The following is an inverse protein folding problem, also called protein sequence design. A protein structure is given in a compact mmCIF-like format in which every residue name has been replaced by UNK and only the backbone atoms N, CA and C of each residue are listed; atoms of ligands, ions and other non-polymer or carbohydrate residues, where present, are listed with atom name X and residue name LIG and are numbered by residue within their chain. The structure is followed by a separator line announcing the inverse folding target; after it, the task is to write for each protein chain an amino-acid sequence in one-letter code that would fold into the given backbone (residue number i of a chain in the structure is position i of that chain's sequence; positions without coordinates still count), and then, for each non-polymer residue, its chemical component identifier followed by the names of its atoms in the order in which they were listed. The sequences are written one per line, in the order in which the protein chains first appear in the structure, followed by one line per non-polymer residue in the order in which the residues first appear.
data_IF_570066559638
#
_entry.id   IF_570066559638
#
_cell.length_a   1.000
_cell.length_b   1.000
_cell.length_c   1.000
_cell.angle_alpha   90.00
_cell.angle_beta   90.00
_cell.angle_gamma   90.00
#
_symmetry.space_group_name_H-M   'P 1'
#
loop_
_entity.id
_entity.type
_entity.pdbx_description
1 polymer ?
#
# COMPACT_ATOMS: atom_id res chain seq x y z
N UNK A 1 -14.10 -5.73 13.88
CA UNK A 1 -13.87 -4.57 13.62
C UNK A 1 -12.44 -4.36 13.71
N UNK A 2 -11.79 -3.56 12.94
CA UNK A 2 -10.28 -3.25 13.37
C UNK A 2 -10.23 -1.87 13.49
N UNK A 3 -9.95 -1.42 14.87
CA UNK A 3 -9.64 -0.45 15.08
C UNK A 3 -8.50 0.29 15.63
N UNK A 4 -7.52 0.96 14.55
CA UNK A 4 -6.39 1.63 15.02
C UNK A 4 -6.33 2.68 15.45
N UNK A 5 -5.74 3.26 16.32
CA UNK A 5 -5.29 4.04 17.11
C UNK A 5 -3.71 4.55 16.51
N UNK A 6 -3.11 5.72 15.89
CA UNK A 6 -2.12 6.05 15.84
C UNK A 6 -2.00 7.17 16.39
N UNK A 7 -0.83 6.87 17.37
CA UNK A 7 -0.09 8.14 17.53
C UNK A 7 1.42 8.14 17.78
N UNK A 8 1.93 8.50 18.78
CA UNK A 8 3.60 9.33 18.52
C UNK A 8 3.82 10.63 18.52
N UNK A 9 5.71 10.48 18.56
CA UNK A 9 6.01 11.71 18.36
C UNK A 9 6.17 12.95 17.77
N UNK A 10 6.14 13.90 17.57
CA UNK A 10 6.07 14.78 16.36
C UNK A 10 7.26 14.65 15.22
N UNK A 11 7.11 14.54 14.37
CA UNK A 11 7.96 14.05 13.26
C UNK A 11 8.66 12.32 13.18
N UNK A 12 7.97 11.55 13.86
CA UNK A 12 7.88 10.46 13.77
C UNK A 12 7.66 9.17 12.77
N UNK A 13 6.65 10.24 11.82
CA UNK A 13 6.10 9.63 10.55
C UNK A 13 4.73 9.39 10.20
N UNK A 14 3.83 10.06 11.17
CA UNK A 14 2.54 9.70 11.70
C UNK A 14 1.39 9.65 10.45
N UNK A 15 1.95 10.65 9.83
CA UNK A 15 1.19 11.27 8.23
C UNK A 15 1.51 10.26 6.94
N UNK A 16 2.67 9.45 7.23
CA UNK A 16 3.18 8.56 6.30
C UNK A 16 2.79 7.31 7.17
N UNK A 17 2.29 7.10 8.08
CA UNK A 17 1.65 5.63 8.09
C UNK A 17 -0.09 5.40 8.05
N UNK A 18 -0.64 6.59 7.93
CA UNK A 18 -2.08 7.30 7.24
C UNK A 18 -1.57 6.63 5.89
N UNK A 19 -0.94 7.11 4.98
CA UNK A 19 -0.78 6.98 3.75
C UNK A 19 -0.64 5.33 3.17
N UNK A 20 0.24 5.04 4.28
CA UNK A 20 0.43 3.48 3.96
C UNK A 20 -0.63 2.51 4.58
N UNK A 21 -1.43 2.91 5.70
CA UNK A 21 -2.88 2.56 6.20
C UNK A 21 -4.07 2.35 4.91
N UNK A 22 -3.79 3.52 4.47
CA UNK A 22 -4.99 3.93 3.11
C UNK A 22 -4.75 2.57 2.12
N UNK A 23 -3.46 2.73 1.51
CA UNK A 23 -3.39 1.70 0.56
C UNK A 23 -3.42 0.16 0.92
N UNK A 24 -3.71 -0.54 2.26
CA UNK A 24 -4.58 -1.43 2.57
C UNK A 24 -5.58 -2.16 2.88
N UNK A 25 -6.16 -0.52 2.76
CA UNK A 25 -7.82 -0.41 3.01
C UNK A 25 -8.33 -0.25 4.28
N UNK A 26 -7.56 0.34 5.27
CA UNK A 26 -7.86 1.48 6.38
C UNK A 26 -8.51 2.69 6.25
N UNK A 27 -10.07 2.55 6.30
CA UNK A 27 -10.49 3.99 6.71
C UNK A 27 -9.91 4.73 7.72
N UNK A 28 -9.05 6.18 7.16
CA UNK A 28 -7.67 7.01 7.65
C UNK A 28 -8.13 7.71 8.26
N UNK A 29 -8.69 8.78 9.30
CA UNK A 29 -8.65 10.00 9.83
C UNK A 29 -7.79 10.93 10.33
N UNK A 30 -7.26 11.90 10.22
CA UNK A 30 -5.77 12.36 10.80
C UNK A 30 -6.43 13.39 11.98
N UNK A 31 -5.68 13.79 12.86
CA UNK A 31 -5.73 14.85 14.27
C UNK A 31 -7.22 15.23 14.34
N UNK A 32 -7.66 13.56 14.93
CA UNK A 32 -9.19 13.15 15.66
C UNK A 32 -8.51 13.81 16.92
N UNK A 33 -9.53 15.15 17.61
CA UNK A 33 -9.08 15.34 19.18
C UNK A 33 -9.59 14.17 19.74
N UNK A 34 -8.46 13.37 20.77
CA UNK A 34 -8.69 12.43 21.84
C UNK A 34 -10.47 12.28 22.09
N UNK A 35 -11.47 13.07 22.51
CA UNK A 35 -12.54 13.12 23.53
C UNK A 35 -13.67 12.34 22.32
N UNK A 36 -13.14 12.52 21.17
CA UNK A 36 -14.50 12.13 20.11
C UNK A 36 -13.76 11.13 19.53
N UNK A 37 -12.80 10.47 19.71
CA UNK A 37 -12.52 8.95 19.40
C UNK A 37 -13.68 8.03 19.48
N UNK A 38 -14.20 7.92 20.82
CA UNK A 38 -15.30 7.39 21.35
C UNK A 38 -16.69 7.60 20.49
N UNK A 39 -16.84 8.60 20.13
CA UNK A 39 -17.81 8.88 19.53
C UNK A 39 -17.69 8.24 18.19
N UNK A 40 -16.58 8.99 17.44
CA UNK A 40 -16.02 7.59 16.04
C UNK A 40 -16.52 6.50 16.30
N UNK A 41 -15.68 6.07 17.26
CA UNK A 41 -15.61 4.45 17.67
C UNK A 41 -17.54 3.96 17.23
N UNK A 42 -18.17 4.03 18.19
CA UNK A 42 -19.99 4.15 18.20
C UNK A 42 -20.05 4.21 16.87
N UNK A 43 -19.93 5.49 16.01
CA UNK A 43 -20.37 5.49 14.78
C UNK A 43 -19.67 4.82 13.93
N UNK A 44 -18.57 4.61 14.09
CA UNK A 44 -17.97 3.35 13.04
C UNK A 44 -18.66 1.55 13.18
N UNK A 45 -18.73 1.54 14.51
CA UNK A 45 -19.78 0.50 14.57
C UNK A 45 -20.92 0.39 14.36
N UNK A 46 -21.63 1.35 14.38
CA UNK A 46 -22.90 1.15 13.85
C UNK A 46 -23.56 1.25 12.41
N UNK A 47 -22.44 1.76 11.80
CA UNK A 47 -22.27 1.48 10.16
C UNK A 47 -21.57 0.33 9.68
N UNK A 48 -22.81 -1.43 10.04
CA UNK A 48 -22.14 -1.75 9.59
C UNK A 48 -21.86 -2.47 7.96
N UNK A 49 -20.76 -2.91 7.69
CA UNK A 49 -20.49 -3.12 6.15
C UNK A 49 -19.74 -2.27 5.71
N UNK A 50 -19.28 -1.01 5.90
CA UNK A 50 -18.94 -0.17 5.50
C UNK A 50 -17.77 0.26 5.53
N UNK A 51 -17.31 0.05 7.42
CA UNK A 51 -16.43 0.30 7.62
C UNK A 51 -15.23 -0.78 8.48
N UNK A 52 -14.91 -1.61 7.78
CA UNK A 52 -14.42 -2.67 8.66
C UNK A 52 -13.35 -2.88 9.18
N UNK A 53 -12.11 -1.77 8.72
CA UNK A 53 -10.95 -0.92 9.15
C UNK A 53 -10.83 -0.13 9.26
N UNK A 54 -10.53 1.05 10.53
CA UNK A 54 -10.70 2.25 10.95
C UNK A 54 -9.55 2.56 11.38
N UNK A 55 -8.50 3.50 11.00
CA UNK A 55 -7.34 3.99 11.93
C UNK A 55 -7.79 5.35 11.84
N UNK A 56 -7.60 5.77 13.18
CA UNK A 56 -7.56 7.12 13.47
C UNK A 56 -6.25 7.85 14.76
N UNK A 57 -5.76 8.96 13.99
CA UNK A 57 -4.48 9.84 14.24
C UNK A 57 -4.59 10.17 15.41
N UNK A 58 -4.10 10.37 16.63
CA UNK A 58 -4.46 11.60 17.62
C UNK A 58 -2.97 12.25 17.85
N UNK A 59 -2.80 13.81 17.27
CA UNK A 59 -1.82 14.10 17.58
C UNK A 59 -2.20 15.34 18.84
N UNK A 60 -0.96 15.54 19.21
CA UNK A 60 -0.72 16.43 20.40
C UNK A 60 -0.65 18.05 20.21
N UNK A 61 -1.90 18.43 19.66
CA UNK A 61 -1.84 20.21 18.43
C UNK A 61 -2.03 20.99 19.90
N UNK A 62 -2.01 20.73 20.50
CA UNK A 62 -2.74 21.47 22.37
C UNK A 62 -2.13 20.97 23.67
N UNK A 63 -1.88 21.89 24.57
CA UNK A 63 -1.39 21.29 25.72
C UNK A 63 -1.88 20.75 26.63
N UNK A 64 -3.25 20.61 26.43
CA UNK A 64 -4.56 20.19 27.55
C UNK A 64 -5.16 18.81 26.67
N UNK A 65 -4.45 18.55 25.20
CA UNK A 65 -5.30 17.44 25.27
C UNK A 65 -4.81 16.17 25.31
N UNK A 66 -3.50 16.08 25.92
CA UNK A 66 -3.19 14.63 26.37
C UNK A 66 -3.46 14.08 27.67
N UNK A 67 -3.71 14.76 28.65
CA UNK A 67 -4.51 14.21 29.57
C UNK A 67 -5.98 13.28 29.54
N UNK A 68 -6.59 14.42 28.13
CA UNK A 68 -7.82 13.63 27.66
C UNK A 68 -7.52 12.50 26.88
N UNK A 69 -6.15 11.99 26.21
CA UNK A 69 -5.94 10.92 25.14
C UNK A 69 -6.23 9.68 26.55
N UNK A 70 -5.46 9.92 27.43
CA UNK A 70 -5.32 9.11 28.29
C UNK A 70 -6.36 8.31 29.42
N UNK A 71 -7.67 9.51 29.73
CA UNK A 71 -8.68 9.61 30.04
C UNK A 71 -9.59 8.57 29.14
N UNK A 72 -9.26 9.42 27.73
CA UNK A 72 -10.36 8.29 26.41
C UNK A 72 -9.98 6.85 26.62
N UNK A 73 -8.66 6.32 26.41
CA UNK A 73 -8.24 5.21 26.26
C UNK A 73 -8.54 4.39 27.49
N UNK A 74 -8.66 4.88 28.92
CA UNK A 74 -9.08 4.15 30.20
C UNK A 74 -10.51 3.94 30.36
N UNK A 75 -11.19 4.86 29.49
CA UNK A 75 -12.80 5.23 29.26
C UNK A 75 -12.92 3.97 28.28
N UNK A 76 -13.01 3.76 27.00
CA UNK A 76 -13.01 2.84 26.19
C UNK A 76 -12.39 1.31 26.07
N UNK A 77 -11.19 1.21 27.67
CA UNK A 77 -10.82 -0.10 28.26
C UNK A 77 -12.03 -0.25 29.45
N UNK A 78 -12.53 0.47 29.61
CA UNK A 78 -13.93 0.40 30.49
C UNK A 78 -15.03 -0.10 30.14
N UNK A 79 -15.32 0.29 28.81
CA UNK A 79 -16.51 0.14 27.87
C UNK A 79 -16.06 -1.14 27.38
N UNK A 80 -15.13 -1.91 27.28
CA UNK A 80 -14.63 -3.35 26.73
C UNK A 80 -14.61 -2.83 25.22
N UNK A 81 -14.33 -1.70 24.89
CA UNK A 81 -14.16 -1.53 23.31
C UNK A 81 -12.90 -1.99 22.74
N UNK A 82 -12.93 -3.14 21.81
CA UNK A 82 -11.54 -3.29 20.46
C UNK A 82 -10.99 -2.57 20.13
N UNK A 83 -9.56 -1.84 20.30
CA UNK A 83 -9.18 -1.27 19.85
C UNK A 83 -7.99 -1.78 19.81
N UNK A 84 -6.73 -1.30 19.01
CA UNK A 84 -4.92 -1.35 18.90
C UNK A 84 -4.25 -0.28 18.75
N UNK A 85 -3.54 0.36 19.46
CA UNK A 85 -2.44 1.31 19.33
C UNK A 85 -1.29 0.50 18.79
N UNK A 86 -0.67 1.58 17.73
CA UNK A 86 0.30 1.77 17.04
C UNK A 86 0.68 3.09 17.28
N UNK A 87 2.06 3.29 18.19
CA UNK A 87 2.94 4.19 18.54
C UNK A 87 4.28 4.46 17.53
N UNK A 88 4.49 5.46 16.97
CA UNK A 88 5.53 5.96 15.95
C UNK A 88 6.52 6.28 16.72
N UNK A 89 7.84 6.24 16.81
CA UNK A 89 9.15 6.74 17.74
C UNK A 89 9.96 6.77 16.57
N UNK A 90 11.21 7.92 17.26
CA UNK A 90 12.81 8.05 16.79
C UNK A 90 13.24 8.60 17.39
N UNK A 91 14.75 8.78 17.50
CA UNK A 91 15.52 9.00 18.36
C UNK A 91 15.65 10.61 18.08
N UNK A 92 15.58 11.25 19.21
CA UNK A 92 15.66 12.96 19.05
C UNK A 92 16.36 13.56 18.46
N UNK A 93 17.47 12.94 18.00
CA UNK A 93 18.38 13.60 17.06
C UNK A 93 18.00 13.81 15.64
N UNK A 94 17.04 12.52 15.26
CA UNK A 94 16.45 12.39 13.89
C UNK A 94 15.23 13.04 13.90
N UNK A 95 14.90 12.87 14.74
CA UNK A 95 13.43 14.34 14.86
C UNK A 95 13.71 15.92 14.67
N UNK A 96 14.60 15.88 15.59
CA UNK A 96 15.19 17.09 15.82
C UNK A 96 15.76 17.54 14.14
N UNK A 97 16.68 16.48 13.33
CA UNK A 97 16.80 16.79 12.20
C UNK A 97 15.67 16.72 11.02
N UNK A 98 14.74 16.09 11.15
CA UNK A 98 13.46 16.24 10.34
C UNK A 98 13.15 17.06 10.25
N UNK A 99 12.44 17.98 11.95
CA UNK A 99 11.95 19.24 11.84
C UNK A 99 13.10 20.33 10.87
N UNK A 100 14.23 20.63 10.90
CA UNK A 100 14.99 21.05 10.43
C UNK A 100 15.03 20.95 8.97
N UNK A 101 14.94 19.83 8.27
CA UNK A 101 14.58 19.61 6.58
C UNK A 101 13.18 20.15 6.29
N UNK A 102 12.39 19.95 7.17
CA UNK A 102 10.94 20.28 6.61
C UNK A 102 10.59 21.49 7.24
N UNK A 103 11.19 22.43 7.86
CA UNK A 103 10.78 23.55 8.22
C UNK A 103 9.67 23.69 9.15
N UNK A 104 8.86 22.67 9.67
CA UNK A 104 7.48 22.81 10.32
C UNK A 104 8.15 23.17 11.77
N UNK A 105 7.15 23.82 12.28
CA UNK A 105 7.18 24.22 13.90
C UNK A 105 6.82 23.08 14.49
N UNK A 106 7.21 22.71 15.16
CA UNK A 106 7.01 21.60 16.16
C UNK A 106 5.79 21.93 17.60
N UNK A 107 5.22 21.55 17.70
CA UNK A 107 3.58 21.56 18.45
C UNK A 107 3.96 22.64 19.55
N UNK A 108 4.55 21.88 20.61
CA UNK A 108 5.29 22.71 21.52
C UNK A 108 6.12 22.84 21.71
N UNK A 109 7.29 23.76 20.84
CA UNK A 109 8.11 24.76 20.87
C UNK A 109 7.53 25.91 21.33
N UNK A 110 6.48 26.69 21.53
CA UNK A 110 6.32 27.66 22.32
C UNK A 110 6.36 27.54 23.70
N UNK A 111 5.77 26.22 24.06
CA UNK A 111 6.09 25.92 25.50
C UNK A 111 7.47 25.90 26.10
N UNK A 112 8.40 25.47 25.27
CA UNK A 112 9.45 25.71 25.64
C UNK A 112 10.90 26.45 25.11
N UNK A 113 10.43 27.72 25.11
CA UNK A 113 11.10 29.06 24.69
C UNK A 113 11.67 28.81 23.44
N UNK A 114 11.57 28.14 22.61
CA UNK A 114 11.89 28.41 21.08
C UNK A 114 12.55 27.15 21.35
N UNK A 115 13.11 26.29 22.18
CA UNK A 115 14.27 24.81 22.24
C UNK A 115 13.18 23.69 22.03
N UNK A 116 13.70 23.55 20.77
CA UNK A 116 13.60 22.11 20.16
C UNK A 116 13.85 20.84 20.67
N UNK A 117 14.90 20.74 21.48
CA UNK A 117 15.28 19.50 21.62
C UNK A 117 14.38 19.72 23.13
N UNK A 118 14.07 20.26 24.04
CA UNK A 118 12.93 20.74 24.85
C UNK A 118 11.61 20.32 24.68
N UNK A 119 11.31 20.92 23.61
CA UNK A 119 9.72 20.30 23.25
C UNK A 119 10.26 18.61 22.89
N UNK A 120 10.85 18.10 22.22
CA UNK A 120 10.94 16.79 21.77
C UNK A 120 10.93 15.82 23.10
N UNK A 121 12.12 16.46 24.23
CA UNK A 121 12.12 15.71 25.48
C UNK A 121 10.81 15.92 26.22
N UNK A 122 10.05 17.10 26.68
CA UNK A 122 8.57 17.32 26.48
C UNK A 122 7.66 16.58 26.33
N UNK A 123 7.59 16.35 24.65
CA UNK A 123 6.40 15.52 24.47
C UNK A 123 6.82 14.19 24.34
N UNK A 124 7.66 13.58 24.55
CA UNK A 124 8.26 12.35 25.22
C UNK A 124 8.30 11.55 26.25
N UNK A 125 8.04 12.41 27.62
CA UNK A 125 8.20 12.20 28.96
C UNK A 125 6.47 11.89 28.76
N UNK A 126 5.04 12.90 28.30
CA UNK A 126 4.08 12.70 28.07
C UNK A 126 3.52 12.10 27.65
N UNK A 127 3.92 11.52 26.35
CA UNK A 127 3.71 10.61 25.50
C UNK A 127 4.20 9.08 26.30
N UNK A 128 4.68 9.11 27.34
CA UNK A 128 5.11 7.71 27.90
C UNK A 128 4.49 6.75 28.25
N UNK A 129 3.04 6.97 29.03
CA UNK A 129 2.27 6.61 29.21
C UNK A 129 1.82 5.47 28.30
N UNK A 130 1.51 6.51 27.32
CA UNK A 130 0.48 5.74 25.60
C UNK A 130 1.64 4.95 25.11
N UNK A 131 3.13 5.26 25.00
CA UNK A 131 3.89 4.06 24.43
C UNK A 131 4.00 3.06 25.75
N UNK A 132 4.11 3.09 26.94
CA UNK A 132 4.01 1.72 27.47
C UNK A 132 2.92 1.07 27.25
N UNK A 133 1.39 1.45 27.10
CA UNK A 133 0.30 0.64 26.54
C UNK A 133 0.37 0.50 24.99
N UNK A 134 0.75 0.74 24.22
CA UNK A 134 1.28 0.53 22.90
C UNK A 134 0.75 -1.25 22.29
N UNK A 135 -0.02 -1.51 21.24
CA UNK A 135 0.61 -3.20 20.86
C UNK A 135 1.40 -3.26 19.91
N UNK A 136 1.27 -1.82 19.47
CA UNK A 136 2.59 -2.01 17.69
C UNK A 136 3.15 -0.71 18.70
N UNK A 137 5.03 -1.10 18.44
CA UNK A 137 5.28 0.46 18.46
C UNK A 137 7.01 0.44 16.94
N UNK A 138 6.64 1.17 16.67
CA UNK A 138 7.81 1.09 15.32
C UNK A 138 8.38 2.08 15.59
N UNK A 139 10.25 2.02 16.05
CA UNK A 139 11.03 2.82 15.95
C UNK A 139 11.50 3.28 14.35
N UNK A 140 11.37 4.51 13.99
CA UNK A 140 11.64 5.01 12.79
C UNK A 140 12.73 5.71 12.42
N UNK A 141 14.08 6.02 13.31
CA UNK A 141 15.13 6.16 13.23
C UNK A 141 15.99 6.30 11.99
N UNK A 142 15.59 5.00 11.26
CA UNK A 142 16.78 4.70 10.82
C UNK A 142 16.23 4.21 9.34
N UNK A 143 14.46 3.97 9.55
CA UNK A 143 13.50 3.85 8.36
C UNK A 143 13.36 4.77 7.57
N UNK A 144 13.46 4.22 5.86
CA UNK A 144 13.04 5.37 4.89
C UNK A 144 11.86 5.29 4.75
N UNK A 145 11.02 6.05 4.22
CA UNK A 145 9.08 6.33 3.77
C UNK A 145 9.27 4.94 3.43
N UNK A 146 9.75 4.26 2.21
CA UNK A 146 9.35 3.04 1.67
C UNK A 146 9.58 1.70 3.02
N UNK A 147 10.71 2.09 4.20
CA UNK A 147 10.60 0.70 4.87
C UNK A 147 9.70 0.97 5.72
N UNK A 148 9.01 1.97 6.13
CA UNK A 148 7.81 2.38 6.75
C UNK A 148 6.39 1.41 6.60
N UNK A 149 6.58 2.01 5.25
CA UNK A 149 5.25 1.44 4.12
C UNK A 149 5.42 0.27 4.57
N UNK A 150 5.94 -0.40 3.93
CA UNK A 150 6.57 -1.99 4.08
C UNK A 150 6.33 -2.86 5.29
N UNK A 151 6.69 -2.30 6.60
CA UNK A 151 6.56 -2.43 8.29
C UNK A 151 5.26 -2.35 8.59
N UNK A 152 4.64 -1.05 8.33
CA UNK A 152 3.10 -1.09 9.09
C UNK A 152 2.61 -1.87 7.58
N UNK A 153 2.56 -2.46 6.16
CA UNK A 153 2.13 -3.26 5.45
C UNK A 153 2.25 -4.94 5.95
N UNK A 154 3.02 -5.27 6.64
CA UNK A 154 3.66 -6.08 7.23
C UNK A 154 3.20 -6.94 8.60
N UNK A 155 2.64 -6.00 9.38
CA UNK A 155 2.12 -5.63 10.71
C UNK A 155 0.52 -5.70 10.55
N UNK A 156 -0.39 -5.45 9.30
CA UNK A 156 -1.86 -5.45 9.30
C UNK A 156 -1.97 -6.03 8.59
N UNK A 157 -1.51 -6.45 7.45
CA UNK A 157 -1.35 -7.87 6.16
C UNK A 157 -0.17 -8.82 7.12
N UNK A 158 -1.07 -9.84 6.95
CA UNK A 158 -0.43 -10.85 7.48
C UNK A 158 0.82 -11.54 7.27
N UNK A 159 1.05 -11.34 5.33
CA UNK A 159 1.53 -10.78 4.44
C UNK A 159 1.97 -9.94 4.17
N UNK A 160 3.23 -9.39 3.85
CA UNK A 160 3.79 -8.26 3.04
C UNK A 160 3.41 -8.39 1.96
N UNK A 161 3.53 -9.55 1.12
CA UNK A 161 2.83 -9.61 -0.33
C UNK A 161 1.47 -9.24 -0.63
N UNK A 162 0.49 -9.15 0.37
CA UNK A 162 -0.64 -8.73 0.16
C UNK A 162 -0.93 -7.61 -0.20
N UNK A 163 -0.11 -6.31 0.13
CA UNK A 163 -0.07 -4.93 0.00
C UNK A 163 0.65 -4.73 -1.37
N UNK A 164 0.95 -5.34 -2.31
CA UNK A 164 0.99 -5.33 -3.47
C UNK A 164 0.35 -5.29 -4.41
N UNK A 165 -0.44 -4.99 -5.07
CA UNK A 165 -1.55 -5.12 -6.35
C UNK A 165 -0.86 -4.82 -7.67
N UNK A 166 -0.89 -6.24 -8.21
CA UNK A 166 -0.47 -6.29 -9.51
C UNK A 166 -1.44 -6.15 -10.58
N UNK A 167 -1.45 -5.13 -11.15
CA UNK A 167 -2.13 -4.84 -12.59
C UNK A 167 -1.71 -5.62 -13.87
N UNK A 168 -1.88 -6.75 -14.50
CA UNK A 168 -1.47 -7.31 -15.93
C UNK A 168 -2.29 -6.72 -16.95
N UNK A 169 -1.64 -5.71 -17.60
CA UNK A 169 -2.53 -5.08 -19.14
C UNK A 169 -1.92 -5.84 -20.05
N UNK A 170 -2.88 -5.60 -20.91
CA UNK A 170 -2.49 -6.09 -22.69
C UNK A 170 -2.52 -5.13 -23.65
N UNK A 171 -1.86 -4.52 -24.03
CA UNK A 171 -2.16 -3.48 -25.56
C UNK A 171 -1.39 -3.63 -26.92
N UNK A 172 -1.89 -3.10 -27.81
CA UNK A 172 -1.53 -2.47 -28.87
C UNK A 172 -0.59 -1.39 -29.35
N UNK A 173 0.99 -1.60 -29.86
CA UNK A 173 1.52 -1.18 -29.70
C UNK A 173 0.98 0.02 -30.89
N UNK A 174 0.51 -0.52 -31.29
CA UNK A 174 -0.29 0.53 -32.76
C UNK A 174 -1.26 1.63 -32.18
N UNK A 175 -1.21 1.69 -30.92
CA UNK A 175 -2.05 2.66 -29.74
C UNK A 175 -1.16 3.00 -28.56
N UNK A 176 -0.30 3.36 -28.91
CA UNK A 176 0.75 3.24 -27.46
C UNK A 176 0.99 2.72 -26.72
N UNK A 177 1.69 3.01 -26.23
CA UNK A 177 2.30 2.53 -24.60
C UNK A 177 0.94 3.08 -23.83
N UNK A 178 0.57 2.03 -22.92
CA UNK A 178 -0.21 2.69 -21.41
C UNK A 178 0.81 3.66 -20.65
N UNK A 179 0.54 4.90 -20.51
CA UNK A 179 0.90 5.95 -19.30
C UNK A 179 1.70 5.17 -18.02
N UNK A 180 -0.12 4.44 -17.69
CA UNK A 180 0.48 3.91 -15.88
C UNK A 180 1.31 2.81 -16.28
N UNK A 181 2.05 1.91 -16.83
CA UNK A 181 2.85 1.24 -17.51
C UNK A 181 4.50 1.30 -16.50
N UNK A 182 4.38 0.15 -15.33
CA UNK A 182 5.95 0.53 -14.66
C UNK A 182 6.73 -0.52 -15.29
N UNK A 183 6.42 -1.75 -15.84
CA UNK A 183 6.98 -2.65 -16.88
C UNK A 183 6.36 -3.21 -17.92
N UNK A 184 7.38 -2.76 -19.18
CA UNK A 184 6.60 -2.95 -20.60
C UNK A 184 7.16 -4.02 -21.23
N UNK A 185 6.65 -5.33 -21.51
CA UNK A 185 7.33 -6.80 -22.35
C UNK A 185 6.79 -6.36 -23.72
N UNK A 186 7.43 -6.51 -25.00
CA UNK A 186 7.33 -6.56 -26.30
C UNK A 186 7.27 -7.61 -26.74
N UNK A 187 5.81 -8.58 -26.91
CA UNK A 187 5.70 -9.81 -27.66
C UNK A 187 5.03 -10.02 -28.89
N UNK A 188 6.01 -9.06 -29.82
CA UNK A 188 5.55 -8.78 -31.11
C UNK A 188 6.59 -10.08 -31.93
N UNK A 189 7.70 -10.44 -31.51
CA UNK A 189 8.56 -11.46 -32.36
C UNK A 189 7.69 -12.29 -32.13
N UNK A 190 6.74 -12.93 -31.38
CA UNK A 190 6.07 -14.44 -31.20
C UNK A 190 5.47 -14.99 -32.03
N UNK A 191 5.33 -16.33 -32.81
CA UNK A 191 4.41 -16.62 -33.98
C UNK A 191 2.71 -15.66 -33.59
N UNK A 192 2.80 -15.31 -34.93
CA UNK A 192 1.71 -14.01 -35.02
C UNK A 192 0.49 -15.03 -35.55
N UNK A 193 -0.88 -15.32 -34.73
CA UNK A 193 -1.73 -15.67 -35.22
C UNK A 193 -3.05 -15.15 -36.23
N UNK A 194 -2.66 -13.66 -35.95
CA UNK A 194 -3.47 -13.21 -37.06
C UNK A 194 -3.48 -13.70 -38.95
N UNK A 195 -2.33 -14.36 -39.19
CA UNK A 195 -2.00 -15.29 -40.63
C UNK A 195 -2.91 -16.52 -40.84
N UNK A 196 -3.70 -16.46 -39.42
CA UNK A 196 -4.23 -17.87 -39.70
C UNK A 196 -5.94 -17.45 -39.37
N UNK A 197 -6.46 -17.83 -40.80
CA UNK A 197 -7.96 -16.97 -41.23
C UNK A 197 -8.87 -17.42 -40.13
N UNK A 198 -9.09 -18.27 -39.81
CA UNK A 198 -9.52 -19.28 -38.45
C UNK A 198 -9.29 -18.02 -37.03
N UNK A 199 -8.61 -17.85 -37.02
CA UNK A 199 -7.94 -17.41 -35.75
C UNK A 199 -8.08 -15.93 -36.02
N UNK A 200 -8.39 -14.81 -36.78
CA UNK A 200 -7.60 -13.98 -37.41
C UNK A 200 -8.92 -12.93 -36.48
N UNK A 201 -9.91 -13.22 -36.52
CA UNK A 201 -11.00 -13.08 -35.85
C UNK A 201 -11.28 -13.00 -34.03
N UNK A 202 -10.88 -13.70 -33.98
CA UNK A 202 -10.55 -14.47 -32.35
C UNK A 202 -9.57 -13.50 -31.27
N UNK A 203 -10.34 -13.71 -30.02
CA UNK A 203 -9.35 -12.91 -29.12
C UNK A 203 -8.01 -13.93 -28.43
N UNK A 204 -6.99 -13.38 -27.73
CA UNK A 204 -6.38 -14.18 -26.79
C UNK A 204 -7.16 -14.44 -25.63
N UNK A 205 -7.98 -14.40 -25.49
CA UNK A 205 -8.86 -14.98 -25.08
C UNK A 205 -9.62 -16.28 -24.93
N UNK A 206 -9.57 -16.60 -26.34
CA UNK A 206 -10.34 -17.82 -27.15
C UNK A 206 -9.76 -19.03 -27.19
N UNK A 207 -9.84 -20.21 -26.98
CA UNK A 207 -9.16 -21.35 -26.58
C UNK A 207 -8.33 -21.68 -28.00
N UNK A 208 -8.81 -21.27 -29.20
CA UNK A 208 -7.96 -21.55 -30.66
C UNK A 208 -7.64 -20.58 -30.82
N UNK A 209 -6.91 -19.41 -30.47
CA UNK A 209 -5.89 -18.51 -30.43
C UNK A 209 -4.75 -18.82 -28.93
N UNK A 210 -5.57 -19.33 -27.58
CA UNK A 210 -4.84 -19.58 -26.80
C UNK A 210 -3.59 -20.62 -26.70
N UNK A 211 -4.46 -21.86 -27.21
CA UNK A 211 -3.62 -23.17 -27.87
C UNK A 211 -2.86 -22.21 -29.42
N UNK A 212 -2.79 -21.85 -30.07
CA UNK A 212 -2.26 -21.69 -31.14
C UNK A 212 -0.98 -20.50 -30.29
N UNK A 213 -0.99 -19.90 -29.41
CA UNK A 213 0.21 -19.22 -29.19
C UNK A 213 0.86 -19.48 -28.38
N UNK A 214 0.59 -20.84 -27.35
CA UNK A 214 1.24 -21.68 -26.37
C UNK A 214 1.57 -22.68 -26.93
N UNK A 215 1.49 -23.56 -28.11
CA UNK A 215 2.25 -24.63 -28.74
C UNK A 215 3.34 -24.26 -29.05
N UNK A 216 4.17 -23.15 -29.17
CA UNK A 216 5.27 -23.07 -29.98
C UNK A 216 6.28 -23.15 -28.89
N UNK A 217 7.64 -23.78 -29.30
CA UNK A 217 8.65 -23.65 -28.50
C UNK A 217 9.23 -22.36 -28.12
N UNK A 218 9.38 -21.53 -29.22
CA UNK A 218 9.61 -20.14 -28.67
C UNK A 218 8.75 -19.22 -28.07
N UNK A 219 7.39 -19.61 -27.92
CA UNK A 219 6.41 -18.76 -26.74
C UNK A 219 6.76 -19.48 -25.39
N UNK A 220 6.86 -21.10 -24.94
CA UNK A 220 6.89 -21.59 -24.04
C UNK A 220 8.09 -21.02 -23.37
N UNK A 221 8.99 -21.22 -23.96
CA UNK A 221 10.81 -20.58 -24.03
C UNK A 221 10.88 -19.20 -22.98
N UNK A 222 10.06 -18.60 -23.85
CA UNK A 222 9.28 -17.40 -23.24
C UNK A 222 8.63 -16.97 -22.17
N UNK A 223 7.78 -17.44 -21.92
CA UNK A 223 6.77 -18.14 -20.78
C UNK A 223 7.30 -18.03 -19.65
N UNK A 224 8.31 -19.24 -19.82
CA UNK A 224 9.39 -19.70 -18.12
C UNK A 224 10.17 -18.67 -17.78
N UNK A 225 11.21 -17.88 -18.85
CA UNK A 225 11.63 -16.57 -18.44
C UNK A 225 11.07 -16.02 -17.91
N UNK A 226 9.83 -15.26 -18.95
CA UNK A 226 9.29 -13.85 -18.43
C UNK A 226 8.47 -14.21 -17.13
N UNK A 227 8.34 -15.51 -16.52
CA UNK A 227 7.62 -15.82 -15.04
C UNK A 227 8.20 -15.94 -13.98
N UNK A 228 9.66 -16.26 -14.53
CA UNK A 228 10.33 -16.05 -13.21
C UNK A 228 11.35 -15.22 -13.45
N UNK A 229 11.21 -14.32 -14.17
CA UNK A 229 11.79 -12.95 -13.95
C UNK A 229 11.04 -11.96 -13.03
N UNK A 230 9.39 -12.31 -13.55
CA UNK A 230 8.17 -11.21 -12.54
C UNK A 230 8.35 -11.80 -11.13
N UNK A 231 8.81 -13.27 -11.45
CA UNK A 231 8.67 -13.89 -9.39
C UNK A 231 9.60 -13.36 -8.97
N UNK A 232 10.56 -13.47 -9.10
CA UNK A 232 12.16 -12.86 -8.67
C UNK A 232 12.21 -10.99 -8.82
N UNK A 233 11.06 -10.49 -9.41
CA UNK A 233 10.70 -8.87 -9.16
C UNK A 233 10.03 -8.73 -8.37
N UNK A 234 9.26 -9.30 -7.84
CA UNK A 234 7.70 -8.98 -7.19
C UNK A 234 8.83 -8.85 -6.08
N UNK A 235 9.17 -9.35 -5.08
CA UNK A 235 9.64 -9.00 -3.97
C UNK A 235 10.13 -7.86 -3.50
N UNK A 236 11.23 -7.77 -4.82
CA UNK A 236 12.04 -6.96 -4.65
C UNK A 236 10.89 -5.03 -4.82
N UNK A 237 10.30 -5.30 -5.61
CA UNK A 237 8.99 -4.37 -5.45
C UNK A 237 8.27 -4.20 -4.06
N UNK A 238 7.90 -5.46 -3.58
CA UNK A 238 7.57 -5.17 -2.01
C UNK A 238 8.55 -4.24 -1.07
N UNK A 239 9.47 -4.46 -1.21
CA UNK A 239 10.55 -4.29 -0.47
C UNK A 239 11.06 -3.07 -0.61
N UNK A 240 10.58 -2.55 -1.67
CA UNK A 240 10.64 -1.04 -2.68
C UNK A 240 9.56 0.00 -1.68
N UNK A 241 8.24 -1.13 -1.13
CA UNK A 241 7.35 -0.28 -0.49
C UNK A 241 5.81 -0.02 -1.70
N UNK A 242 6.04 -0.44 -2.56
CA UNK A 242 5.62 -0.09 -4.28
C UNK A 242 3.54 -0.88 -3.49
N UNK A 243 2.79 0.23 -3.68
CA UNK A 243 1.62 -0.43 -3.48
C UNK A 243 0.63 -0.90 -4.78
N UNK A 244 1.13 -0.70 -5.74
CA UNK A 244 0.97 -0.95 -7.28
C UNK A 244 1.75 -0.89 -8.25
N UNK A 245 2.06 -2.45 -8.97
CA UNK A 245 2.64 -2.89 -10.25
C UNK A 245 1.93 -2.81 -11.34
N UNK A 246 1.91 -1.99 -12.29
CA UNK A 246 1.63 -2.25 -13.94
C UNK A 246 2.40 -3.13 -14.99
N UNK A 247 1.90 -4.31 -14.93
CA UNK A 247 2.83 -4.83 -16.23
C UNK A 247 1.59 -4.79 -17.35
N UNK A 248 2.58 -4.09 -18.07
CA UNK A 248 1.68 -4.31 -19.58
C UNK A 248 2.49 -4.88 -20.48
N UNK A 249 1.69 -5.64 -21.55
CA UNK A 249 2.00 -6.73 -22.40
C UNK A 249 1.63 -6.21 -23.46
N UNK A 250 2.45 -5.69 -24.56
CA UNK A 250 2.19 -5.41 -26.13
C UNK A 250 2.36 -6.09 -27.26
N UNK A 251 1.46 -6.16 -27.90
CA UNK A 251 1.64 -7.41 -29.14
C UNK A 251 1.30 -5.92 -30.61
N UNK A 252 1.35 -5.93 -31.66
CA UNK A 252 0.80 -4.47 -32.72
C UNK A 252 -0.46 -4.72 -32.47
N UNK A 253 -1.41 -5.09 -32.17
CA UNK A 253 -2.91 -4.48 -32.15
C UNK A 253 -3.76 -5.42 -30.91
N UNK A 254 -2.90 -5.62 -30.03
CA UNK A 254 -3.73 -6.01 -28.49
C UNK A 254 -4.41 -6.51 -28.36
N UNK A 255 -4.96 -7.65 -29.98
CA UNK A 255 -6.58 -8.49 -29.68
C UNK A 255 -5.25 -10.47 -29.14
N UNK A 256 -4.98 -10.60 -29.65
CA UNK A 256 -4.15 -11.82 -29.65
C UNK A 256 -3.06 -12.46 -28.49
N UNK A 257 -1.55 -12.72 -28.75
CA UNK A 257 -0.16 -12.54 -28.10
C UNK A 257 -0.78 -11.87 -26.99
N UNK A 258 -1.07 -10.66 -26.89
CA UNK A 258 -0.48 -9.85 -25.83
C UNK A 258 -1.91 -10.17 -24.79
N UNK A 259 -2.63 -10.46 -25.20
CA UNK A 259 -3.85 -10.76 -24.48
C UNK A 259 -4.02 -12.21 -23.97
N UNK A 260 -3.62 -13.12 -24.57
CA UNK A 260 -3.45 -14.42 -24.01
C UNK A 260 -2.12 -14.66 -23.33
N UNK A 261 -1.08 -14.19 -23.24
CA UNK A 261 -0.01 -13.99 -22.22
C UNK A 261 -0.10 -13.01 -21.04
N UNK A 262 -0.73 -12.34 -21.03
CA UNK A 262 -1.53 -11.17 -20.23
C UNK A 262 -2.62 -12.05 -19.26
N UNK A 263 -3.37 -12.62 -19.70
CA UNK A 263 -4.28 -13.63 -19.01
C UNK A 263 -3.04 -15.10 -18.20
N UNK A 264 -2.43 -15.40 -19.09
CA UNK A 264 -1.25 -15.80 -18.49
C UNK A 264 -0.64 -15.50 -17.43
N UNK A 265 -0.51 -14.42 -17.69
CA UNK A 265 0.70 -13.87 -15.74
C UNK A 265 -0.53 -13.93 -14.96
N UNK A 266 -1.57 -13.63 -15.21
CA UNK A 266 -2.59 -12.95 -14.06
C UNK A 266 -3.08 -14.64 -13.57
N UNK A 267 -3.03 -15.48 -13.88
CA UNK A 267 -3.60 -16.88 -13.76
C UNK A 267 -2.29 -17.20 -12.89
N UNK A 268 -0.93 -17.26 -13.51
CA UNK A 268 0.38 -17.45 -12.29
C UNK A 268 0.14 -17.05 -10.96
N UNK A 269 -0.07 -15.46 -11.04
CA UNK A 269 -0.33 -14.56 -10.00
C UNK A 269 -1.45 -15.26 -8.82
N UNK A 270 -2.37 -15.41 -9.88
CA UNK A 270 -3.53 -16.19 -8.65
C UNK A 270 -3.01 -17.32 -8.16
N UNK A 271 -2.71 -18.21 -9.02
CA UNK A 271 -2.14 -19.41 -8.33
C UNK A 271 -1.26 -19.13 -6.79
N UNK A 272 -0.41 -18.22 -7.00
CA UNK A 272 0.63 -17.69 -5.78
C UNK A 272 0.09 -17.01 -5.14
N UNK A 273 -1.53 -16.80 -4.83
CA UNK A 273 -2.46 -16.09 -3.55
C UNK A 273 -2.06 -14.54 -3.38
N UNK A 274 -1.27 -13.84 -4.81
CA UNK A 274 -1.89 -12.46 -5.43
C UNK A 274 -2.37 -11.69 -5.73
N UNK A 275 -3.07 -10.29 -4.91
CA UNK A 275 -3.73 -9.69 -5.22
C UNK A 275 -3.04 -9.04 -7.37
N UNK A 276 -3.84 -9.92 -8.08
CA UNK A 276 -3.73 -9.54 -9.10
C UNK A 276 -5.38 -8.75 -9.41
N UNK A 277 -4.79 -8.58 -10.89
CA UNK A 277 -6.11 -7.87 -12.03
C UNK A 277 -5.56 -7.79 -13.20
N UNK A 278 -6.31 -7.87 -14.34
CA UNK A 278 -6.01 -7.92 -15.61
C UNK A 278 -7.17 -7.11 -16.63
N UNK A 279 -6.74 -6.36 -17.40
CA UNK A 279 -7.37 -5.46 -18.26
C UNK A 279 -6.66 -5.40 -19.66
N UNK A 280 -7.60 -5.95 -20.56
CA UNK A 280 -7.29 -5.72 -22.10
C UNK A 280 -7.54 -4.20 -22.48
N UNK A 281 -6.77 -3.43 -22.40
CA UNK A 281 -6.99 -2.00 -22.90
C UNK A 281 -7.78 -2.12 -24.28
N UNK A 282 -6.65 -2.88 -25.18
CA UNK A 282 -7.00 -2.66 -26.88
C UNK A 282 -7.82 -3.69 -27.37
N UNK A 283 -8.78 -5.21 -26.55
CA UNK A 283 -9.32 -5.71 -26.96
C UNK A 283 -10.35 -5.66 -28.10
N UNK A 284 -10.83 -4.64 -27.63
CA UNK A 284 -11.75 -4.66 -28.59
C UNK A 284 -11.91 -3.51 -30.09
N UNK A 285 -10.78 -2.75 -29.66
CA UNK A 285 -10.32 -2.24 -30.71
C UNK A 285 -10.11 -2.24 -31.95
N UNK A 286 -10.49 -2.06 -33.25
CA UNK A 286 -9.89 -2.73 -34.51
C UNK A 286 -9.10 -1.76 -34.96
#
# INVERSE_FOLDING_TARGET
MEFLIITGLSGAGKSRAIDALEDIGFYCVDNIPPKLIIAFYEMSKQAKGTLSRVAVVTDIRGGDMFSSLFETLDQMKSENKEYKILFLDANDSVLMNRFKETRRKHPLVENCLGSLEQAVKLERDVLKPVRECADYIIDTSYLSPAQLKERISSLFLGDSSDALMIHCVSFGFKYGIPAESDLVFDVRCLPNPYYVEDLRNLTGLDEPVRSYVMKWEQTQGFIERFLNLIDYMIPLYCNEGKSQLVIAIGCTGGHHRSVALAQLLYNHLLEQNRRTSVNHRDIQKQ
#
